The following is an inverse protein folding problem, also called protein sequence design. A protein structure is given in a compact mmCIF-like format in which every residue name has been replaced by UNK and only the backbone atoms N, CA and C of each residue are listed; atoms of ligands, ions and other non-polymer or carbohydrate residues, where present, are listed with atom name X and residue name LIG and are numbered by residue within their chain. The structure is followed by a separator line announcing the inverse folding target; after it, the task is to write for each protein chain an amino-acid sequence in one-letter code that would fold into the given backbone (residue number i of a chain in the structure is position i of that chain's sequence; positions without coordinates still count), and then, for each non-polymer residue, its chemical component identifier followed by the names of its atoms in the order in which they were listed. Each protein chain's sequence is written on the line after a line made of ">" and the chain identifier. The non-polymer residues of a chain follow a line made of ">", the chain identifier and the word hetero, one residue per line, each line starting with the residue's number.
data_IF_658298588255
#
_entry.id   IF_658298588255
#
_cell.length_a   1.000
_cell.length_b   1.000
_cell.length_c   1.000
_cell.angle_alpha   90.00
_cell.angle_beta   90.00
_cell.angle_gamma   90.00
#
_symmetry.space_group_name_H-M   'P 1'
#
loop_
_entity.id
_entity.type
_entity.pdbx_description
1 polymer ?
#
# COMPACT_ATOMS: atom_id res chain seq x y z
N UNK A 1 6.80 18.32 19.17
CA UNK A 1 6.36 17.12 19.16
C UNK A 1 7.46 16.70 17.67
N UNK A 2 8.56 16.65 17.76
CA UNK A 2 9.30 16.65 16.29
C UNK A 2 10.29 15.53 15.60
N UNK A 3 9.42 14.87 15.81
CA UNK A 3 9.45 13.41 15.22
C UNK A 3 8.01 12.45 14.11
N UNK A 4 8.36 11.79 13.07
CA UNK A 4 7.69 11.41 11.92
C UNK A 4 7.51 9.90 12.49
N UNK A 5 6.15 9.73 12.63
CA UNK A 5 5.44 8.33 12.84
C UNK A 5 6.76 7.46 11.60
N UNK A 6 5.91 6.07 11.66
CA UNK A 6 6.97 4.65 11.22
C UNK A 6 6.71 5.02 9.64
N UNK A 7 7.45 4.42 9.08
CA UNK A 7 7.60 4.39 7.37
C UNK A 7 7.22 3.19 7.72
N UNK A 8 6.12 2.53 6.23
CA UNK A 8 6.59 0.75 6.40
C UNK A 8 7.20 0.08 6.70
N UNK A 9 8.74 0.36 6.56
CA UNK A 9 9.67 -0.35 7.35
C UNK A 9 10.75 -1.55 6.87
N UNK A 10 10.50 -1.90 5.32
CA UNK A 10 10.34 -3.01 4.66
C UNK A 10 10.81 -2.61 3.12
N UNK A 11 11.50 -3.26 2.82
CA UNK A 11 11.60 -3.55 1.36
C UNK A 11 10.39 -3.75 0.32
N UNK A 12 9.93 -5.15 1.28
CA UNK A 12 8.68 -5.61 0.49
C UNK A 12 9.18 -6.14 -0.96
N UNK A 13 10.41 -7.04 -0.91
CA UNK A 13 10.85 -7.09 -2.60
C UNK A 13 10.26 -8.36 -3.41
N UNK A 14 9.71 -8.63 -4.56
CA UNK A 14 9.68 -9.46 -5.23
C UNK A 14 10.66 -9.52 -6.24
N UNK A 15 10.88 -11.34 -6.28
CA UNK A 15 11.63 -11.83 -7.48
C UNK A 15 10.34 -12.62 -8.29
N UNK A 16 11.00 -12.16 -9.63
CA UNK A 16 10.35 -13.18 -10.45
C UNK A 16 11.57 -13.66 -11.58
N UNK A 17 11.70 -14.86 -11.54
CA UNK A 17 12.61 -15.95 -12.94
C UNK A 17 12.22 -16.97 -13.22
N UNK A 18 12.48 -17.23 -14.59
CA UNK A 18 12.65 -18.38 -15.19
C UNK A 18 13.00 -18.10 -16.57
N UNK A 19 12.36 -18.63 -17.79
CA UNK A 19 13.12 -18.66 -19.25
C UNK A 19 11.99 -18.42 -20.08
N UNK A 20 12.25 -16.74 -20.37
CA UNK A 20 11.67 -16.23 -21.14
C UNK A 20 11.21 -16.65 -22.94
N UNK A 21 9.55 -16.84 -22.69
CA UNK A 21 9.23 -17.41 -24.10
C UNK A 21 9.32 -16.94 -25.51
N UNK A 22 9.73 -15.80 -25.30
CA UNK A 22 9.81 -14.78 -26.41
C UNK A 22 11.49 -14.82 -26.82
N UNK A 23 12.29 -15.59 -26.31
CA UNK A 23 13.87 -15.51 -26.72
C UNK A 23 14.52 -16.16 -26.33
N UNK A 24 13.84 -17.49 -25.30
CA UNK A 24 14.32 -18.35 -24.69
C UNK A 24 15.20 -18.34 -23.69
N UNK A 25 15.50 -16.69 -23.64
CA UNK A 25 16.81 -16.20 -22.28
C UNK A 25 16.74 -16.60 -21.33
N UNK A 26 17.39 -16.79 -19.84
CA UNK A 26 16.49 -16.85 -18.52
C UNK A 26 16.83 -15.29 -18.36
N UNK A 27 15.76 -14.73 -17.19
CA UNK A 27 15.70 -13.40 -16.91
C UNK A 27 15.17 -13.78 -14.96
N UNK A 28 15.72 -12.40 -14.71
CA UNK A 28 15.33 -12.70 -13.23
C UNK A 28 14.74 -10.71 -13.05
N UNK A 29 13.37 -10.90 -12.58
CA UNK A 29 13.26 -9.51 -12.20
C UNK A 29 13.48 -9.27 -10.72
N UNK A 30 13.97 -8.36 -10.34
CA UNK A 30 14.24 -8.11 -9.09
C UNK A 30 13.45 -6.49 -8.56
N UNK A 31 12.39 -6.76 -7.85
CA UNK A 31 11.73 -5.27 -8.03
C UNK A 31 11.49 -5.35 -6.47
N UNK A 32 12.27 -4.01 -5.49
CA UNK A 32 11.63 -3.52 -4.57
C UNK A 32 10.76 -2.54 -4.59
N UNK A 33 9.65 -2.45 -3.32
CA UNK A 33 8.50 -2.47 -3.92
C UNK A 33 8.21 -0.76 -2.89
N UNK A 34 7.28 -0.08 -3.44
CA UNK A 34 7.19 0.86 -2.89
C UNK A 34 5.48 1.11 -1.68
N UNK A 35 5.91 1.81 -0.24
CA UNK A 35 5.18 1.63 0.73
C UNK A 35 4.76 3.21 0.91
N UNK A 36 3.76 3.32 1.94
CA UNK A 36 3.84 4.45 2.83
C UNK A 36 4.74 4.90 3.65
N UNK A 37 5.30 6.08 4.22
CA UNK A 37 5.69 7.05 5.11
C UNK A 37 4.94 7.32 6.10
N UNK A 38 5.70 7.67 6.83
CA UNK A 38 4.64 8.38 8.22
C UNK A 38 4.10 9.63 8.30
N UNK A 39 3.33 9.93 9.00
CA UNK A 39 2.72 11.45 9.16
C UNK A 39 3.85 12.15 10.05
N UNK A 40 3.87 13.29 9.80
CA UNK A 40 4.70 14.15 11.01
C UNK A 40 3.60 15.90 11.29
N UNK A 41 4.45 15.98 11.94
CA UNK A 41 3.55 17.00 12.80
C UNK A 41 3.61 18.54 11.91
N UNK A 42 3.65 18.41 10.67
CA UNK A 42 3.25 19.31 9.57
C UNK A 42 3.21 19.21 8.34
N UNK A 43 2.93 17.51 8.53
CA UNK A 43 2.10 17.31 6.85
C UNK A 43 2.23 15.75 6.96
N UNK A 44 0.88 15.02 6.61
CA UNK A 44 1.28 13.35 5.68
C UNK A 44 2.21 12.88 5.42
N UNK A 45 2.08 11.73 5.50
CA UNK A 45 3.58 10.83 5.56
C UNK A 45 3.35 11.07 3.78
N UNK A 46 4.62 10.47 2.85
CA UNK A 46 4.15 10.30 1.45
C UNK A 46 3.88 8.91 1.06
N UNK A 47 2.90 9.23 -0.19
CA UNK A 47 1.95 7.95 -0.41
C UNK A 47 3.07 6.87 -1.51
N UNK A 48 3.23 5.91 -1.48
CA UNK A 48 4.26 4.98 -2.35
C UNK A 48 5.16 5.28 -2.59
N UNK A 49 6.29 5.93 -1.57
CA UNK A 49 7.75 6.04 -1.73
C UNK A 49 8.22 4.97 -1.08
N UNK A 50 9.35 4.68 -2.42
CA UNK A 50 10.66 4.31 -1.94
C UNK A 50 11.12 4.12 -0.38
N UNK A 51 11.33 3.07 -0.09
CA UNK A 51 12.03 3.16 1.69
C UNK A 51 13.62 4.00 1.35
N UNK A 52 13.28 4.28 2.92
CA UNK A 52 15.18 5.05 2.96
C UNK A 52 16.19 4.06 2.95
N UNK A 53 15.54 2.82 3.29
CA UNK A 53 17.03 2.36 2.99
C UNK A 53 17.52 1.31 1.37
N UNK A 54 16.18 1.64 0.78
CA UNK A 54 16.83 1.20 -0.36
C UNK A 54 17.51 2.54 -1.62
N UNK A 55 18.04 3.31 -0.70
CA UNK A 55 18.88 4.35 -1.63
C UNK A 55 18.16 4.90 -2.98
N UNK A 56 18.59 4.75 -4.35
CA UNK A 56 18.74 5.52 -5.18
C UNK A 56 17.42 4.47 -6.39
N UNK A 57 17.01 3.39 -5.14
CA UNK A 57 16.21 2.39 -6.23
C UNK A 57 14.93 3.42 -6.82
N UNK A 58 14.35 2.81 -7.82
CA UNK A 58 12.91 3.57 -8.70
C UNK A 58 12.30 3.09 -9.07
N UNK A 59 10.77 2.89 -8.76
CA UNK A 59 9.48 2.48 -9.66
C UNK A 59 9.84 2.75 -11.03
N UNK A 60 9.78 1.13 -11.69
CA UNK A 60 10.09 0.75 -12.57
C UNK A 60 8.46 1.31 -13.52
N UNK A 61 8.64 1.74 -14.81
CA UNK A 61 7.76 2.25 -15.57
C UNK A 61 7.37 0.77 -15.91
N UNK A 62 5.78 0.95 -15.90
CA UNK A 62 5.17 -0.81 -16.39
C UNK A 62 5.47 -1.28 -18.25
N UNK A 63 5.40 -0.43 -18.61
CA UNK A 63 6.14 -0.15 -19.85
C UNK A 63 7.67 -1.18 -20.40
N UNK A 64 8.12 -0.41 -19.40
CA UNK A 64 9.66 -1.12 -19.60
C UNK A 64 9.90 -2.49 -18.58
N UNK A 65 8.83 -2.62 -17.63
CA UNK A 65 9.19 -3.99 -16.77
C UNK A 65 8.45 -4.63 -17.93
N UNK A 66 7.07 -4.80 -18.68
CA UNK A 66 6.53 -6.14 -19.60
C UNK A 66 7.41 -6.35 -20.72
N UNK A 67 8.51 -5.16 -21.29
CA UNK A 67 8.93 -5.07 -22.42
C UNK A 67 10.27 -6.25 -21.65
N UNK A 68 10.94 -5.66 -20.74
CA UNK A 68 11.79 -6.53 -20.16
C UNK A 68 11.70 -8.00 -19.81
N UNK A 69 10.38 -8.52 -19.25
CA UNK A 69 10.12 -9.70 -18.42
C UNK A 69 8.67 -9.84 -19.18
N UNK A 70 8.84 -11.36 -19.33
CA UNK A 70 7.33 -12.03 -19.22
C UNK A 70 6.61 -11.64 -18.38
N UNK A 71 6.18 -10.25 -17.95
CA UNK A 71 5.29 -10.41 -17.10
C UNK A 71 3.94 -9.24 -17.40
N UNK A 72 2.86 -9.36 -17.24
CA UNK A 72 1.79 -8.26 -17.55
C UNK A 72 0.94 -7.55 -16.06
N UNK A 73 1.19 -6.40 -16.17
CA UNK A 73 0.44 -5.69 -15.01
C UNK A 73 -0.49 -4.90 -15.58
N UNK A 74 -1.85 -5.34 -15.13
CA UNK A 74 -3.12 -4.98 -15.34
C UNK A 74 -3.73 -4.08 -14.40
N UNK A 75 -2.91 -4.30 -13.23
CA UNK A 75 -3.63 -3.06 -11.96
C UNK A 75 -2.22 -2.69 -10.75
N UNK A 76 -2.52 -1.10 -10.92
CA UNK A 76 -1.71 -0.55 -10.43
C UNK A 76 -1.89 0.30 -9.68
N UNK A 77 -1.86 0.68 -8.51
CA UNK A 77 -2.34 2.06 -7.65
C UNK A 77 -2.05 2.03 -6.10
N UNK A 78 -2.38 3.28 -5.55
CA UNK A 78 -2.70 3.68 -3.72
C UNK A 78 -3.63 2.05 -3.61
N UNK A 79 -3.01 1.54 -2.35
CA UNK A 79 -4.14 0.92 -1.61
C UNK A 79 -4.90 1.61 -0.28
N UNK A 80 -6.21 1.86 -1.01
CA UNK A 80 -6.88 2.80 -0.21
C UNK A 80 -6.82 2.31 1.62
N UNK A 81 -6.77 3.34 2.52
CA UNK A 81 -7.21 3.00 3.52
C UNK A 81 -6.23 2.55 4.20
N UNK A 82 -4.59 2.30 3.80
CA UNK A 82 -3.89 1.36 4.05
C UNK A 82 -2.90 2.39 4.73
N UNK A 83 -2.72 4.00 5.04
CA UNK A 83 -2.68 4.58 5.97
C UNK A 83 -2.62 4.61 7.25
N UNK A 84 -2.31 4.57 7.93
CA UNK A 84 -2.07 4.59 9.63
C UNK A 84 -2.81 6.44 9.77
N UNK A 85 -4.17 6.14 10.58
CA UNK A 85 -5.15 7.26 11.11
C UNK A 85 -4.10 8.28 11.84
N UNK A 86 -4.27 8.88 11.49
CA UNK A 86 -3.70 10.57 12.25
C UNK A 86 -4.81 11.96 12.09
N UNK A 87 -4.43 13.09 13.00
CA UNK A 87 -4.92 14.01 12.26
C UNK A 87 -3.61 14.58 11.06
N UNK A 88 -2.33 13.92 10.74
CA UNK A 88 -1.53 13.87 9.82
C UNK A 88 -1.53 12.24 9.71
N UNK A 89 -1.79 12.08 8.05
CA UNK A 89 -2.21 10.69 8.04
C UNK A 89 -0.82 10.17 7.46
N UNK A 90 -0.70 8.74 8.05
CA UNK A 90 0.56 7.97 7.41
C UNK A 90 0.13 7.45 5.63
N UNK A 91 1.38 7.95 4.91
CA UNK A 91 0.91 7.61 3.80
C UNK A 91 0.63 6.04 3.29
N UNK A 92 -0.25 6.18 1.93
CA UNK A 92 -0.70 4.95 1.61
C UNK A 92 0.58 3.87 1.06
N UNK A 93 -0.07 2.65 1.35
CA UNK A 93 0.47 1.81 0.07
C UNK A 93 0.34 1.31 -0.91
N UNK A 94 0.72 0.34 -1.68
CA UNK A 94 0.60 0.12 -2.87
C UNK A 94 -0.20 -1.20 -3.34
N UNK A 95 -0.96 -1.47 -4.30
CA UNK A 95 -1.55 -2.75 -4.94
C UNK A 95 -0.53 -2.97 -5.95
N UNK A 96 -0.04 -4.12 -6.89
CA UNK A 96 0.56 -4.30 -8.67
C UNK A 96 0.08 -5.57 -8.45
N UNK A 97 -0.63 -6.21 -9.32
CA UNK A 97 -0.97 -7.24 -9.96
C UNK A 97 0.64 -7.66 -10.92
N UNK A 98 0.90 -8.43 -11.46
CA UNK A 98 1.67 -9.63 -11.98
C UNK A 98 0.64 -10.49 -12.69
N UNK A 99 0.52 -10.73 -13.64
CA UNK A 99 -0.03 -11.87 -14.76
C UNK A 99 1.58 -12.69 -14.89
N UNK A 100 1.71 -13.55 -14.54
CA UNK A 100 3.23 -14.38 -15.03
C UNK A 100 3.12 -15.07 -16.96
N UNK A 101 4.05 -14.44 -17.64
CA UNK A 101 3.39 -15.21 -18.80
C UNK A 101 4.61 -16.51 -19.41
N UNK A 102 5.20 -16.42 -18.54
CA UNK A 102 6.04 -17.79 -18.49
C UNK A 102 6.43 -18.89 -17.10
N UNK A 103 6.33 -19.96 -17.20
CA UNK A 103 7.10 -21.20 -16.35
C UNK A 103 8.46 -20.66 -15.43
N UNK A 104 8.14 -20.54 -13.92
CA UNK A 104 9.33 -19.78 -13.33
C UNK A 104 9.47 -20.23 -12.02
N UNK A 105 10.15 -19.12 -11.39
CA UNK A 105 9.62 -19.16 -9.71
C UNK A 105 9.70 -17.73 -9.77
N UNK A 106 8.89 -17.89 -8.02
CA UNK A 106 9.02 -16.08 -7.42
C UNK A 106 9.33 -16.62 -5.79
N UNK A 107 10.44 -15.61 -5.34
CA UNK A 107 10.37 -15.35 -3.98
C UNK A 107 10.07 -14.04 -3.74
N UNK A 108 9.57 -14.02 -2.76
CA UNK A 108 8.64 -12.48 -1.85
C UNK A 108 9.12 -12.68 -0.56
N UNK A 109 10.07 -11.32 -0.13
CA UNK A 109 10.25 -11.17 1.25
C UNK A 109 9.68 -10.06 1.73
N UNK A 110 8.43 -10.16 2.12
CA UNK A 110 7.18 -9.41 2.86
C UNK A 110 7.12 -9.17 4.17
N UNK A 111 7.81 -8.44 4.99
CA UNK A 111 8.09 -8.82 6.26
C UNK A 111 6.97 -7.70 7.19
N UNK A 112 6.86 -7.59 8.19
CA UNK A 112 6.00 -6.19 8.83
C UNK A 112 4.75 -6.81 9.03
N UNK A 113 4.67 -8.14 8.78
CA UNK A 113 2.91 -7.89 9.54
C UNK A 113 2.81 -8.40 11.08
N UNK A 114 3.98 -8.10 11.82
CA UNK A 114 3.44 -8.54 13.47
C UNK A 114 3.37 -7.61 13.97
N UNK A 115 4.63 -6.34 13.18
CA UNK A 115 4.60 -5.20 13.59
C UNK A 115 4.76 -4.16 12.61
N UNK A 116 3.65 -3.36 12.29
CA UNK A 116 3.12 -2.57 11.22
C UNK A 116 3.94 -1.39 11.47
N UNK A 117 3.80 -0.21 10.97
CA UNK A 117 4.16 1.29 10.71
C UNK A 117 3.55 1.49 11.92
N UNK A 118 3.64 1.92 13.22
CA UNK A 118 3.62 2.30 14.55
C UNK A 118 3.25 3.61 14.22
N UNK A 119 2.13 4.38 15.06
CA UNK A 119 1.64 6.10 14.71
C UNK A 119 2.08 6.57 16.04
N UNK A 120 2.03 7.63 16.10
CA UNK A 120 3.19 8.45 17.09
C UNK A 120 1.97 9.51 17.46
N UNK A 121 2.24 9.82 18.78
CA UNK A 121 1.12 10.76 19.81
C UNK A 121 -0.44 10.72 19.71
N UNK A 122 -0.82 9.78 19.82
CA UNK A 122 -2.50 9.39 19.30
C UNK A 122 -2.97 8.96 17.61
N UNK A 123 -1.73 8.56 16.85
CA UNK A 123 -1.86 8.46 15.41
C UNK A 123 -2.11 6.94 15.87
N UNK A 124 -2.41 5.96 14.79
CA UNK A 124 -2.82 4.31 14.67
C UNK A 124 -1.54 4.00 13.65
N UNK A 125 -1.21 2.82 13.93
CA UNK A 125 -0.64 1.81 12.73
C UNK A 125 -0.97 1.99 11.46
N UNK A 126 0.01 1.58 10.38
CA UNK A 126 -0.59 1.57 9.28
C UNK A 126 -1.33 -0.09 8.65
N UNK A 127 -1.66 -0.16 7.93
CA UNK A 127 -2.63 -1.49 7.41
C UNK A 127 -0.93 -2.50 7.06
N UNK A 128 -1.03 -3.91 7.36
CA UNK A 128 -0.17 -4.55 7.10
C UNK A 128 0.16 -5.02 6.04
N UNK A 129 1.44 -5.79 4.98
CA UNK A 129 1.43 -5.81 3.72
C UNK A 129 0.46 -7.38 3.93
N UNK A 130 0.39 -7.45 2.63
CA UNK A 130 -0.26 -9.04 2.04
C UNK A 130 0.42 -9.28 0.65
N UNK A 131 0.01 -10.79 0.23
CA UNK A 131 0.18 -11.20 -1.04
C UNK A 131 -0.65 -12.17 -1.21
N UNK A 132 -1.30 -12.04 -2.57
CA UNK A 132 -2.25 -12.83 -2.92
C UNK A 132 -1.77 -13.74 -4.09
N UNK A 133 -1.66 -14.95 -4.25
CA UNK A 133 -1.17 -15.51 -5.55
C UNK A 133 -2.27 -16.62 -5.89
N UNK A 134 -3.05 -16.09 -6.97
CA UNK A 134 -3.98 -17.22 -7.63
C UNK A 134 -2.90 -18.14 -8.43
N UNK A 135 -3.05 -19.08 -8.48
CA UNK A 135 -2.70 -19.99 -9.98
C UNK A 135 -4.04 -19.98 -11.16
N UNK A 136 -2.90 -20.70 -12.05
CA UNK A 136 -3.79 -21.34 -13.07
C UNK A 136 -4.99 -22.04 -13.21
N UNK A 137 -4.84 -23.18 -12.01
CA UNK A 137 -6.11 -24.11 -11.85
C UNK A 137 -7.12 -23.19 -10.43
N UNK A 138 -7.49 -22.22 -10.47
CA UNK A 138 -7.83 -21.92 -9.52
C UNK A 138 -7.65 -21.64 -8.37
N UNK A 139 -6.89 -22.19 -7.61
CA UNK A 139 -6.19 -22.29 -6.55
C UNK A 139 -6.00 -20.63 -6.13
N UNK A 140 -6.16 -19.97 -4.65
CA UNK A 140 -5.63 -19.14 -4.48
C UNK A 140 -4.83 -19.64 -2.98
N UNK A 141 -3.71 -18.85 -2.88
CA UNK A 141 -3.10 -18.63 -1.51
C UNK A 141 -2.54 -17.51 -0.88
N UNK A 142 -2.24 -17.05 0.13
CA UNK A 142 -1.89 -15.90 0.57
C UNK A 142 -0.34 -16.61 1.00
N UNK A 143 0.63 -16.18 0.13
CA UNK A 143 2.46 -16.37 0.77
C UNK A 143 2.69 -14.90 0.67
N UNK A 144 3.23 -14.22 2.20
CA UNK A 144 4.30 -12.87 2.00
C UNK A 144 6.01 -13.59 1.80
N UNK A 145 6.50 -14.96 2.34
CA UNK A 145 7.52 -15.34 2.52
C UNK A 145 7.83 -16.69 1.73
N UNK A 146 8.17 -16.55 0.45
CA UNK A 146 8.62 -17.96 -0.01
C UNK A 146 10.08 -17.53 -0.67
N UNK A 147 10.58 -18.96 -0.77
CA UNK A 147 12.23 -18.83 -1.84
C UNK A 147 11.60 -19.66 -2.86
N UNK A 148 11.70 -19.54 -4.21
CA UNK A 148 12.29 -20.16 -5.68
C UNK A 148 11.23 -20.74 -5.59
N UNK A 149 9.72 -20.55 -5.09
CA UNK A 149 8.55 -21.10 -5.00
C UNK A 149 8.20 -21.51 -6.86
N UNK A 150 8.09 -22.91 -7.55
CA UNK A 150 7.73 -22.68 -8.43
C UNK A 150 6.21 -22.27 -8.72
N UNK A 151 6.40 -21.46 -9.76
CA UNK A 151 5.00 -20.63 -10.45
C UNK A 151 4.43 -21.12 -12.06
N UNK A 152 3.47 -21.21 -12.50
CA UNK A 152 3.15 -21.59 -14.15
C UNK A 152 3.19 -20.58 -14.65
N UNK A 153 2.93 -20.43 -15.75
CA UNK A 153 2.61 -19.26 -16.52
C UNK A 153 0.55 -19.08 -16.67
N UNK A 154 0.13 -18.37 -16.42
CA UNK A 154 -0.61 -17.56 -15.95
C UNK A 154 -1.58 -17.57 -14.58
N UNK A 155 -0.34 -17.73 -13.75
CA UNK A 155 -0.37 -17.27 -12.15
C UNK A 155 -0.56 -15.42 -11.97
N UNK A 156 -1.23 -15.18 -11.47
CA UNK A 156 -1.42 -13.96 -10.85
C UNK A 156 -1.14 -13.99 -9.35
N UNK A 157 -0.03 -12.50 -9.47
CA UNK A 157 0.31 -12.44 -8.27
C UNK A 157 0.15 -10.85 -7.64
N UNK A 158 -1.19 -10.49 -6.39
CA UNK A 158 -0.87 -9.48 -6.40
C UNK A 158 -0.32 -9.03 -5.03
N UNK A 159 0.93 -8.10 -4.93
CA UNK A 159 0.95 -7.54 -3.73
C UNK A 159 0.73 -6.58 -3.32
N UNK A 160 0.76 -6.50 -2.13
CA UNK A 160 0.13 -5.21 -1.07
C UNK A 160 1.36 -4.99 -0.07
N UNK A 161 1.45 -3.59 -0.56
CA UNK A 161 2.52 -2.89 0.56
C UNK A 161 1.81 -2.42 2.00
N UNK A 162 2.39 -2.20 2.79
CA UNK A 162 2.42 -1.41 4.09
C UNK A 162 1.94 -0.27 4.11
N UNK A 163 1.10 0.45 4.70
CA UNK A 163 1.45 2.18 5.08
C UNK A 163 2.19 2.39 6.13
N UNK A 164 2.25 3.73 6.13
CA UNK A 164 2.92 4.28 7.34
C UNK A 164 2.25 4.55 8.75
N UNK A 165 2.60 5.17 9.21
CA UNK A 165 1.97 5.17 10.53
C UNK A 165 1.43 6.88 10.87
N UNK A 166 -0.26 6.62 11.29
CA UNK A 166 -0.65 8.28 11.57
C UNK A 166 0.34 9.28 12.77
N UNK A 167 0.29 10.08 12.60
CA UNK A 167 0.50 11.15 13.67
C UNK A 167 -0.58 11.93 14.36
N UNK A 168 -1.04 12.16 15.73
CA UNK A 168 -1.87 12.54 16.38
C UNK A 168 -3.12 12.05 16.20
N UNK A 169 -4.31 12.45 16.85
CA UNK A 169 -5.61 11.53 16.60
C UNK A 169 -6.06 12.16 15.74
N UNK A 170 -6.93 10.72 14.94
CA UNK A 170 -8.31 11.21 13.74
C UNK A 170 -8.85 12.34 13.44
N UNK A 171 -9.57 11.91 15.14
CA UNK A 171 -10.14 13.24 14.85
C UNK A 171 -10.62 14.63 15.00
N UNK A 172 -8.72 15.07 15.01
CA UNK A 172 -8.35 16.16 14.98
C UNK A 172 -7.79 16.47 13.54
N UNK A 173 -8.15 15.43 12.71
CA UNK A 173 -7.80 16.14 11.28
C UNK A 173 -8.65 17.11 10.83
N UNK A 174 -8.25 18.14 10.12
CA UNK A 174 -9.24 18.81 9.20
C UNK A 174 -9.97 18.18 8.02
N UNK A 175 -11.48 18.26 8.63
CA UNK A 175 -12.28 17.93 7.45
C UNK A 175 -12.04 17.91 6.01
N UNK A 176 -11.49 19.23 5.31
CA UNK A 176 -11.24 19.38 3.95
C UNK A 176 -10.09 18.46 3.48
N UNK A 177 -8.88 18.23 4.39
CA UNK A 177 -8.01 17.03 4.42
C UNK A 177 -8.92 15.92 4.13
N UNK A 178 -9.40 15.45 5.06
CA UNK A 178 -10.59 13.99 5.00
C UNK A 178 -11.11 13.94 3.42
N UNK A 179 -11.65 15.17 3.00
CA UNK A 179 -12.12 15.15 2.00
C UNK A 179 -11.54 15.00 0.36
N UNK A 180 -9.86 15.86 0.83
CA UNK A 180 -9.01 15.22 -0.42
C UNK A 180 -8.67 14.33 -0.26
N UNK A 181 -8.60 13.33 0.67
CA UNK A 181 -8.06 12.33 0.88
C UNK A 181 -8.90 11.28 0.31
N UNK A 182 -10.69 11.66 0.03
CA UNK A 182 -11.37 10.68 -0.52
C UNK A 182 -11.35 10.80 -2.22
N UNK A 183 -11.30 12.30 -2.36
CA UNK A 183 -11.26 12.70 -3.63
C UNK A 183 -10.13 11.71 -4.38
N UNK A 184 -9.41 11.91 -4.02
CA UNK A 184 -7.40 11.11 -4.49
C UNK A 184 -7.57 9.84 -4.18
N UNK A 185 -8.73 8.97 -3.27
CA UNK A 185 -8.88 7.44 -3.15
C UNK A 185 -7.61 6.79 -2.29
N UNK A 186 -7.37 7.69 -1.22
CA UNK A 186 -6.20 7.35 -0.30
C UNK A 186 -7.02 7.24 0.66
N UNK A 187 -8.51 7.61 0.94
CA UNK A 187 -9.60 7.03 2.07
C UNK A 187 -10.87 6.56 1.24
N UNK A 188 -11.57 6.01 1.90
CA UNK A 188 -13.10 5.86 1.48
C UNK A 188 -13.73 6.97 2.01
N UNK A 189 -15.10 6.77 1.48
CA UNK A 189 -15.98 7.47 2.00
C UNK A 189 -16.88 7.22 3.63
N UNK A 190 -16.71 5.77 3.69
CA UNK A 190 -17.01 4.84 4.83
C UNK A 190 -16.25 5.39 5.82
N UNK A 191 -14.42 5.49 5.57
CA UNK A 191 -13.72 5.41 6.03
C UNK A 191 -13.23 6.84 7.01
N UNK A 192 -13.79 7.97 6.08
CA UNK A 192 -14.03 8.83 6.66
C UNK A 192 -14.57 9.38 7.46
N UNK A 193 -16.19 8.65 7.54
CA UNK A 193 -16.94 9.02 8.60
C UNK A 193 -16.57 7.77 9.86
N UNK A 194 -15.96 7.00 9.23
CA UNK A 194 -15.63 5.71 10.67
C UNK A 194 -14.64 6.16 11.13
N UNK A 195 -13.49 6.64 10.70
CA UNK A 195 -11.69 6.87 11.21
C UNK A 195 -12.12 8.65 11.85
N UNK A 196 -12.11 8.83 10.91
CA UNK A 196 -12.05 10.76 11.08
C UNK A 196 -13.48 11.67 11.48
N UNK A 197 -14.46 10.65 11.72
CA UNK A 197 -15.35 11.44 11.96
C UNK A 197 -16.52 12.50 11.26
N UNK A 198 -15.78 12.28 9.49
CA UNK A 198 -16.23 13.39 8.87
C UNK A 198 -17.54 12.42 7.82
N UNK A 199 -18.52 13.48 7.90
CA UNK A 199 -19.52 12.67 6.83
C UNK A 199 -19.39 13.64 5.46
N UNK A 200 -19.38 12.46 4.17
CA UNK A 200 -19.17 13.22 2.97
C UNK A 200 -20.41 12.30 2.34
N UNK A 201 -20.58 12.88 1.02
CA UNK A 201 -21.32 12.46 0.72
C UNK A 201 -21.39 12.39 -0.74
N UNK A 202 -22.50 11.44 -1.97
CA UNK A 202 -22.03 10.71 -3.22
C UNK A 202 -21.43 12.00 -4.38
N UNK A 203 -21.12 13.16 -3.68
CA UNK A 203 -21.00 14.57 -4.53
C UNK A 203 -19.65 15.21 -3.82
N UNK A 204 -19.26 14.75 -2.74
CA UNK A 204 -17.83 14.92 -2.29
C UNK A 204 -18.17 16.27 -1.65
N UNK A 205 -19.45 16.56 -1.20
CA UNK A 205 -18.99 18.05 -0.36
C UNK A 205 -19.36 17.10 1.49
N UNK A 206 -18.88 17.89 2.43
CA UNK A 206 -19.16 17.87 3.69
C UNK A 206 -20.18 18.46 4.30
N UNK A 207 -20.25 17.35 5.12
CA UNK A 207 -21.78 18.04 6.17
C UNK A 207 -20.90 18.11 8.00
N UNK A 208 -20.98 19.56 7.41
CA UNK A 208 -20.66 20.15 8.60
C UNK A 208 -21.04 19.64 9.66
N UNK A 209 -22.71 20.37 10.07
CA UNK A 209 -23.69 19.94 11.55
C UNK A 209 -23.39 18.43 11.82
N UNK A 210 -23.52 17.12 10.68
CA UNK A 210 -23.25 15.98 11.25
C UNK A 210 -21.79 15.43 11.38
N UNK A 211 -20.71 16.42 11.00
CA UNK A 211 -19.92 15.73 11.02
C UNK A 211 -19.29 16.21 12.55
N UNK A 212 -19.81 17.71 13.09
CA UNK A 212 -19.71 18.00 14.12
C UNK A 212 -20.37 17.34 15.88
N UNK A 213 -21.46 16.97 15.10
CA UNK A 213 -22.60 16.06 15.95
C UNK A 213 -21.99 14.61 16.46
N UNK A 214 -20.72 13.97 15.21
CA UNK A 214 -20.46 12.82 15.06
C UNK A 214 -18.98 12.66 15.88
N UNK A 215 -18.26 14.02 15.76
CA UNK A 215 -16.81 14.31 16.46
C UNK A 215 -17.10 14.31 18.04
N UNK A 216 -18.28 15.20 18.06
CA UNK A 216 -18.41 15.11 20.11
C UNK A 216 -18.90 14.05 20.26
N UNK A 217 -19.76 13.08 19.57
CA UNK A 217 -20.26 11.86 20.01
C UNK A 217 -18.92 10.66 20.30
N UNK A 218 -18.13 10.98 19.22
CA UNK A 218 -16.53 9.84 19.56
C UNK A 218 -15.48 10.75 20.57
N UNK A 219 -15.72 11.76 21.17
CA UNK A 219 -15.11 12.39 22.14
C UNK A 219 -15.77 12.28 23.32
N UNK A 220 -16.83 12.10 23.34
CA UNK A 220 -17.63 11.51 25.03
C UNK A 220 -17.54 10.29 25.30
#
# INVERSE_FOLDING_TARGET
>A
KDSAAAHYGDSMVIFIGGIDPRNKNPFLSVEPTCGGWGGFPNSDGANGLINNVNGGFKDLPIEIFENKYPVSIFNYGFRKDSGGLGKFRGGCGLYREYTINADGFVSLWFERSVTPAWGLFGGKDGIIPDVNIQHPDGKEEKKMKVSAMPINANTIITTYTGGGGGFEPPLERDPNSVLYDVINKYVTIERAKEDYGVIINNKFEINNEETLKLRNQKNS
#
